data_IF_922676387825
#
_entry.id   IF_922676387825
#
_cell.length_a   1.000
_cell.length_b   1.000
_cell.length_c   1.000
_cell.angle_alpha   90.00
_cell.angle_beta   90.00
_cell.angle_gamma   90.00
#
_symmetry.space_group_name_H-M   'P 1'
#
loop_
_entity.id
_entity.type
_entity.pdbx_description
1 polymer ?
#
# COMPACT_ATOMS: atom_id res chain seq x y z
N UNK A 1 22.02 -7.20 32.40
CA UNK A 1 22.07 -8.35 31.74
C UNK A 1 22.78 -8.40 30.20
N UNK A 2 23.27 -9.17 30.29
CA UNK A 2 24.57 -9.04 29.48
C UNK A 2 24.61 -10.51 28.25
N UNK A 3 23.50 -10.82 27.89
CA UNK A 3 23.65 -12.32 27.10
C UNK A 3 22.94 -11.21 25.48
N UNK A 4 23.54 -12.27 24.66
CA UNK A 4 23.17 -12.25 23.43
C UNK A 4 21.73 -12.60 23.06
N UNK A 5 21.21 -11.81 22.23
CA UNK A 5 19.59 -11.81 21.85
C UNK A 5 19.56 -12.13 20.38
N UNK A 6 18.86 -13.38 19.90
CA UNK A 6 18.13 -13.25 18.59
C UNK A 6 17.00 -12.50 17.97
N UNK A 7 17.15 -12.16 17.11
CA UNK A 7 15.69 -11.19 16.96
C UNK A 7 15.36 -12.19 15.99
N UNK A 8 13.86 -11.88 15.98
CA UNK A 8 12.98 -12.94 14.79
C UNK A 8 11.92 -11.40 14.90
N UNK A 9 11.52 -11.21 13.53
CA UNK A 9 10.64 -10.29 12.94
C UNK A 9 9.33 -11.27 13.00
N UNK A 10 8.32 -11.31 13.19
CA UNK A 10 6.77 -11.55 13.01
C UNK A 10 6.38 -11.01 11.70
N UNK A 11 6.49 -12.32 11.06
CA UNK A 11 5.43 -11.77 9.73
C UNK A 11 4.05 -12.79 9.65
N UNK A 12 3.10 -12.28 8.57
CA UNK A 12 2.38 -13.10 8.32
C UNK A 12 2.28 -14.34 7.37
N UNK A 13 3.61 -14.92 6.85
CA UNK A 13 4.26 -15.81 6.13
C UNK A 13 4.57 -16.56 7.23
N UNK A 14 5.43 -16.41 8.46
CA UNK A 14 6.30 -16.78 9.36
C UNK A 14 7.34 -16.23 9.91
N UNK A 15 7.97 -16.66 11.48
CA UNK A 15 9.07 -16.00 11.42
C UNK A 15 10.29 -16.11 10.73
N UNK A 16 10.64 -14.35 10.42
CA UNK A 16 11.91 -14.00 10.11
C UNK A 16 12.84 -13.47 11.00
N UNK A 17 14.03 -14.71 10.80
CA UNK A 17 15.36 -13.92 12.24
C UNK A 17 15.88 -13.37 11.48
N UNK A 18 16.75 -12.38 12.01
CA UNK A 18 17.71 -11.41 11.99
C UNK A 18 18.86 -12.06 11.71
N UNK A 19 19.42 -12.35 10.77
CA UNK A 19 20.62 -12.90 10.92
C UNK A 19 22.14 -12.33 10.83
N UNK A 20 21.69 -11.24 10.30
CA UNK A 20 22.89 -10.39 10.28
C UNK A 20 23.00 -8.52 9.89
N UNK A 21 22.95 -7.46 10.74
CA UNK A 21 23.43 -6.31 10.00
C UNK A 21 24.63 -5.54 10.53
N UNK A 22 25.24 -5.24 9.41
CA UNK A 22 26.05 -4.50 8.60
C UNK A 22 26.00 -3.57 8.12
N UNK A 23 26.99 -2.47 9.13
CA UNK A 23 26.88 -0.96 8.28
C UNK A 23 27.64 -1.01 7.07
N UNK A 24 26.97 -0.48 6.07
CA UNK A 24 27.45 -0.19 4.61
C UNK A 24 28.34 1.47 4.55
N UNK A 25 29.20 1.49 3.85
CA UNK A 25 28.86 2.99 3.28
C UNK A 25 27.69 3.92 2.97
N UNK A 26 27.97 5.41 4.27
CA UNK A 26 27.06 6.16 4.33
C UNK A 26 26.30 6.75 3.15
N UNK A 27 26.91 6.94 2.04
CA UNK A 27 26.59 7.12 0.51
C UNK A 27 25.43 6.11 -0.12
N UNK A 28 25.45 4.69 0.57
CA UNK A 28 24.55 3.78 -0.34
C UNK A 28 23.40 3.95 0.65
N UNK A 29 22.14 3.29 -0.40
CA UNK A 29 21.12 3.35 0.31
C UNK A 29 20.73 1.89 1.43
N UNK A 30 20.27 1.88 2.48
CA UNK A 30 19.89 1.09 3.24
C UNK A 30 19.46 -0.44 2.17
N UNK A 31 19.75 -1.69 3.00
CA UNK A 31 19.10 -3.45 1.89
C UNK A 31 18.80 -3.80 2.99
N UNK A 32 17.40 -4.59 3.17
CA UNK A 32 16.95 -5.78 4.15
C UNK A 32 17.42 -7.28 2.48
N UNK A 33 18.29 -7.95 2.93
CA UNK A 33 18.42 -8.81 1.66
C UNK A 33 17.96 -10.45 2.52
N UNK A 34 17.83 -11.69 1.55
CA UNK A 34 17.26 -12.83 1.53
C UNK A 34 17.97 -13.63 2.00
N UNK A 35 18.54 -14.69 2.91
CA UNK A 35 19.33 -15.75 3.65
C UNK A 35 20.92 -15.49 3.14
N UNK A 36 20.90 -14.46 3.12
CA UNK A 36 22.81 -13.54 2.83
C UNK A 36 23.01 -13.44 1.28
N UNK A 37 21.96 -13.75 0.68
CA UNK A 37 22.37 -13.16 -1.24
C UNK A 37 22.32 -12.03 -1.18
N UNK A 38 22.32 -11.94 -2.48
CA UNK A 38 22.25 -10.61 -3.17
C UNK A 38 20.74 -10.09 -3.91
N UNK A 39 19.92 -11.00 -3.13
CA UNK A 39 18.14 -10.61 -3.32
C UNK A 39 17.60 -9.68 -2.11
N UNK A 40 17.97 -8.43 -2.56
CA UNK A 40 16.80 -7.63 -2.26
C UNK A 40 15.40 -7.66 -2.00
N UNK A 41 15.29 -7.46 -0.69
CA UNK A 41 13.68 -7.69 -0.50
C UNK A 41 13.18 -6.01 -0.55
N UNK A 42 11.98 -6.55 -0.77
CA UNK A 42 10.67 -5.13 -1.65
C UNK A 42 10.79 -4.40 0.08
N UNK A 43 10.79 -4.58 0.91
CA UNK A 43 10.67 -3.17 2.42
C UNK A 43 12.10 -1.95 2.41
N UNK A 44 13.08 -3.04 1.47
CA UNK A 44 14.28 -2.57 1.50
C UNK A 44 14.19 -0.42 1.54
N UNK A 45 13.66 -0.04 0.82
CA UNK A 45 13.35 1.60 0.63
C UNK A 45 12.57 1.86 2.17
N UNK A 46 11.64 0.98 2.71
CA UNK A 46 10.64 1.78 3.90
C UNK A 46 11.60 1.64 4.73
N UNK A 47 12.90 0.70 4.86
CA UNK A 47 13.74 0.25 5.83
C UNK A 47 15.15 1.49 5.58
N UNK A 48 15.08 2.15 4.70
CA UNK A 48 16.22 2.96 4.12
C UNK A 48 15.50 4.32 4.81
N UNK A 49 14.46 4.84 4.17
CA UNK A 49 13.84 5.69 4.90
C UNK A 49 13.64 5.43 6.40
N UNK A 50 13.46 4.70 7.01
CA UNK A 50 13.31 4.49 8.89
C UNK A 50 14.44 4.50 9.12
N UNK A 51 15.86 4.35 8.81
CA UNK A 51 17.20 4.03 9.19
C UNK A 51 17.82 5.69 9.19
N UNK A 52 17.29 5.93 7.59
CA UNK A 52 17.96 7.48 7.79
C UNK A 52 16.76 8.71 7.31
N UNK A 53 17.55 10.35 7.95
CA UNK A 53 16.69 11.42 7.73
C UNK A 53 15.85 11.62 6.50
N UNK A 54 14.85 11.73 6.68
CA UNK A 54 14.22 12.94 7.69
C UNK A 54 13.83 12.44 9.34
N UNK A 55 13.09 10.81 8.69
CA UNK A 55 12.52 10.25 9.75
C UNK A 55 13.77 9.80 10.34
N UNK A 56 14.88 8.89 10.26
CA UNK A 56 16.14 9.01 10.97
C UNK A 56 16.01 8.24 12.11
N UNK A 57 15.02 7.04 12.56
CA UNK A 57 14.77 6.77 13.60
C UNK A 57 15.93 5.57 14.33
N UNK A 58 16.70 5.06 13.08
CA UNK A 58 17.77 3.96 13.56
C UNK A 58 19.56 5.22 12.94
N UNK A 59 19.42 5.93 12.53
CA UNK A 59 20.61 6.62 12.35
C UNK A 59 20.21 7.78 14.15
N UNK A 60 19.50 8.38 14.55
CA UNK A 60 19.38 8.80 15.93
C UNK A 60 19.47 7.99 16.63
N UNK A 61 19.70 6.63 16.81
CA UNK A 61 19.59 5.86 17.50
C UNK A 61 21.03 5.07 17.96
N UNK A 62 21.85 4.85 16.76
CA UNK A 62 23.18 3.81 16.53
C UNK A 62 24.28 4.86 15.62
N UNK A 63 23.64 5.89 15.55
CA UNK A 63 24.94 6.88 14.76
C UNK A 63 25.47 6.74 12.82
N UNK A 64 24.41 6.04 12.84
CA UNK A 64 24.74 5.57 11.71
C UNK A 64 23.66 5.43 10.27
N UNK A 65 23.91 5.72 9.40
CA UNK A 65 23.00 5.91 8.42
C UNK A 65 22.33 4.95 6.87
N UNK A 66 23.25 3.89 6.77
CA UNK A 66 23.36 2.84 5.67
C UNK A 66 23.57 1.61 6.45
N UNK A 67 22.65 0.42 5.96
CA UNK A 67 23.23 -0.43 6.90
C UNK A 67 22.75 -1.71 5.48
N UNK A 68 23.32 -2.88 5.57
CA UNK A 68 22.62 -3.90 4.93
C UNK A 68 22.37 -4.57 6.14
N UNK A 69 21.06 -5.66 6.14
CA UNK A 69 20.04 -6.43 7.33
C UNK A 69 19.91 -7.98 6.34
N UNK A 70 20.61 -8.80 7.27
CA UNK A 70 20.35 -10.26 6.35
C UNK A 70 19.14 -10.93 6.93
N UNK A 71 18.12 -11.26 6.54
CA UNK A 71 17.34 -12.29 7.45
C UNK A 71 16.90 -13.35 6.31
N UNK A 72 16.43 -14.12 7.74
CA UNK A 72 15.80 -15.62 7.10
C UNK A 72 15.21 -15.98 6.41
N UNK A 73 14.03 -15.37 6.29
CA UNK A 73 13.04 -15.30 5.29
C UNK A 73 12.27 -14.11 4.80
N UNK A 74 11.14 -13.90 3.90
CA UNK A 74 10.71 -12.77 3.62
C UNK A 74 10.19 -12.04 4.04
N UNK A 75 10.43 -10.91 4.65
CA UNK A 75 9.30 -9.96 5.32
C UNK A 75 8.41 -9.51 4.44
N UNK A 76 7.21 -9.39 4.56
CA UNK A 76 6.21 -9.08 3.84
C UNK A 76 6.19 -7.80 4.16
N UNK A 77 4.96 -6.45 3.13
CA UNK A 77 5.12 -5.18 3.38
C UNK A 77 4.46 -4.71 4.66
N UNK A 78 4.45 -3.14 4.53
CA UNK A 78 3.75 -2.76 5.94
C UNK A 78 5.04 -2.58 7.26
N UNK A 79 4.21 -1.89 8.18
CA UNK A 79 5.28 -1.43 9.22
C UNK A 79 5.83 -2.46 10.51
N UNK A 80 5.03 -3.75 10.66
CA UNK A 80 5.37 -4.42 11.29
C UNK A 80 6.41 -5.45 12.13
N UNK A 81 7.45 -4.92 10.84
CA UNK A 81 9.24 -5.03 11.22
C UNK A 81 9.75 -4.46 11.67
N UNK A 82 9.15 -2.91 11.82
CA UNK A 82 10.21 -1.70 12.49
C UNK A 82 10.46 -1.96 13.58
N UNK A 83 9.64 -2.24 14.61
CA UNK A 83 10.32 -2.70 16.03
C UNK A 83 10.96 -3.76 16.12
N UNK A 84 10.97 -4.91 15.28
CA UNK A 84 12.04 -6.04 15.42
C UNK A 84 13.28 -5.24 14.88
N UNK A 85 13.54 -4.33 13.27
CA UNK A 85 14.58 -4.39 13.02
C UNK A 85 15.20 -3.18 13.90
N UNK A 86 14.94 -2.03 14.47
CA UNK A 86 14.84 -1.34 15.57
C UNK A 86 15.84 -1.84 16.60
N UNK A 87 14.98 -2.93 17.04
CA UNK A 87 15.55 -3.38 18.66
C UNK A 87 16.79 -4.37 17.93
N UNK A 88 16.98 -4.88 16.85
CA UNK A 88 18.43 -5.76 16.13
C UNK A 88 19.24 -4.38 16.17
N UNK A 89 19.10 -3.53 15.69
CA UNK A 89 20.17 -2.17 15.29
C UNK A 89 20.74 -1.95 16.63
N UNK A 90 19.74 -1.50 17.68
CA UNK A 90 20.18 -1.18 19.00
C UNK A 90 21.17 -2.29 20.01
N UNK A 91 20.69 -3.48 19.74
CA UNK A 91 21.52 -4.82 20.70
C UNK A 91 23.07 -5.19 19.62
N UNK A 92 23.25 -4.71 17.88
CA UNK A 92 23.80 -4.33 17.47
C UNK A 92 25.03 -3.93 17.83
N UNK A 93 24.40 -2.34 17.91
CA UNK A 93 25.58 -1.58 18.45
C UNK A 93 25.55 -1.54 20.19
N UNK A 94 25.31 -2.75 20.57
CA UNK A 94 25.52 -2.70 22.25
C UNK A 94 26.52 -4.17 22.01
N UNK A 95 26.70 -4.69 20.57
CA UNK A 95 27.48 -5.90 20.52
C UNK A 95 26.69 -7.38 21.30
N UNK A 96 25.45 -7.36 21.10
CA UNK A 96 24.58 -8.37 22.00
C UNK A 96 23.45 -8.71 20.63
N UNK A 97 23.71 -8.69 19.65
CA UNK A 97 22.71 -9.24 18.35
C UNK A 97 23.75 -10.78 18.40
N UNK A 98 22.40 -11.68 18.46
CA UNK A 98 23.15 -12.83 17.85
C UNK A 98 23.10 -12.84 16.73
N UNK A 99 24.30 -13.68 15.53
CA UNK A 99 24.39 -13.08 14.47
C UNK A 99 24.56 -14.74 13.85
N UNK A 100 23.97 -14.77 12.63
CA UNK A 100 24.73 -16.44 11.96
C UNK A 100 24.67 -17.48 12.84
N UNK A 101 24.04 -17.82 13.09
CA UNK A 101 23.66 -19.06 14.21
C UNK A 101 24.30 -19.12 15.30
N UNK A 102 25.36 -17.80 16.00
CA UNK A 102 25.75 -17.95 17.19
C UNK A 102 24.97 -18.43 17.78
N UNK A 103 25.12 -18.86 19.44
CA UNK A 103 24.25 -19.18 20.69
C UNK A 103 23.85 -17.55 21.51
N UNK A 104 22.34 -18.00 21.19
CA UNK A 104 21.53 -17.03 21.56
C UNK A 104 20.80 -17.48 23.28
N UNK A 105 21.52 -16.55 24.22
CA UNK A 105 20.49 -16.77 25.68
C UNK A 105 19.32 -16.42 25.55
N UNK A 106 18.51 -15.72 24.62
CA UNK A 106 17.00 -15.89 24.27
C UNK A 106 17.05 -15.51 22.96
N UNK A 107 15.52 -15.68 22.26
CA UNK A 107 14.73 -15.29 21.55
C UNK A 107 14.06 -13.95 21.64
N UNK A 108 14.07 -12.85 20.95
CA UNK A 108 13.16 -11.81 21.11
C UNK A 108 12.19 -11.67 19.69
N UNK A 109 11.22 -12.14 19.81
CA UNK A 109 10.41 -12.17 19.25
C UNK A 109 9.11 -10.86 18.71
N UNK A 110 9.09 -10.26 17.81
CA UNK A 110 9.00 -8.54 17.96
C UNK A 110 8.02 -8.18 16.98
N UNK A 111 6.29 -7.68 16.81
CA UNK A 111 5.90 -6.92 15.94
C UNK A 111 5.07 -5.82 16.17
N UNK A 112 5.60 -4.43 15.17
CA UNK A 112 5.14 -3.37 16.17
C UNK A 112 5.64 -2.02 15.20
N UNK A 113 4.80 -1.16 14.59
CA UNK A 113 5.16 -0.13 14.08
C UNK A 113 6.41 0.85 15.15
N UNK A 114 6.68 1.52 14.46
CA UNK A 114 7.41 2.30 15.12
C UNK A 114 7.51 3.65 14.61
N UNK A 115 7.29 5.00 15.59
CA UNK A 115 7.08 6.37 15.31
C UNK A 115 7.94 7.26 15.47
N UNK A 116 8.40 8.20 14.73
CA UNK A 116 9.53 9.32 15.20
C UNK A 116 9.55 9.48 16.71
N UNK A 117 8.52 9.03 17.14
CA UNK A 117 8.56 9.43 18.82
C UNK A 117 8.95 8.25 19.60
N UNK A 118 9.47 7.29 19.23
CA UNK A 118 9.49 5.41 19.47
C UNK A 118 8.23 5.31 20.56
N UNK A 119 6.98 5.52 20.04
CA UNK A 119 5.90 4.92 20.25
C UNK A 119 5.83 3.87 19.71
N UNK A 120 5.41 2.70 20.07
CA UNK A 120 5.22 1.26 19.35
C UNK A 120 3.57 1.28 18.84
N UNK A 121 3.51 1.42 17.77
CA UNK A 121 2.18 1.16 16.69
C UNK A 121 1.32 0.08 16.78
N UNK A 122 -0.06 -0.02 17.37
CA UNK A 122 -1.04 -1.00 16.79
C UNK A 122 -0.56 -1.76 15.16
N UNK A 123 -0.68 -2.69 14.47
CA UNK A 123 -0.12 -3.58 13.11
C UNK A 123 -1.66 -4.96 13.45
N UNK A 124 -1.59 -5.14 11.96
CA UNK A 124 -2.55 -6.13 11.61
C UNK A 124 -2.41 -7.43 11.80
N UNK A 125 -3.09 -8.20 12.18
CA UNK A 125 -2.69 -9.64 11.70
C UNK A 125 -1.99 -10.72 12.86
N UNK A 126 -1.83 -9.97 14.21
CA UNK A 126 -1.20 -10.63 15.23
C UNK A 126 -1.30 -12.17 15.96
N UNK A 127 -2.62 -12.34 15.67
CA UNK A 127 -2.57 -13.80 16.00
C UNK A 127 -2.48 -14.53 14.89
N UNK A 128 -2.38 -14.21 13.36
CA UNK A 128 -2.00 -14.39 12.16
C UNK A 128 -0.76 -15.06 12.60
N UNK A 129 0.52 -14.07 12.88
CA UNK A 129 1.82 -14.34 13.37
C UNK A 129 2.32 -14.73 14.68
N UNK A 130 1.40 -15.11 15.01
CA UNK A 130 1.27 -15.86 16.67
C UNK A 130 1.87 -17.71 15.74
N UNK A 131 0.10 -17.71 15.47
CA UNK A 131 -0.50 -18.87 14.88
C UNK A 131 1.13 -19.63 13.90
N UNK A 132 1.32 -18.44 13.11
CA UNK A 132 2.72 -19.30 12.25
C UNK A 132 3.52 -19.61 12.83
N UNK A 133 4.09 -18.77 13.97
CA UNK A 133 5.56 -19.15 15.16
C UNK A 133 5.25 -19.95 16.05
N UNK A 134 4.09 -20.63 16.43
CA UNK A 134 3.36 -21.66 17.10
C UNK A 134 5.06 -22.47 17.02
N UNK A 135 5.81 -22.79 15.78
CA UNK A 135 6.88 -23.59 15.74
C UNK A 135 8.28 -23.66 16.76
N UNK A 136 8.28 -22.36 16.09
CA UNK A 136 9.66 -21.22 17.07
C UNK A 136 9.13 -21.42 18.82
N UNK A 137 7.89 -21.20 18.73
CA UNK A 137 7.41 -21.59 20.44
C UNK A 137 7.28 -22.59 21.49
N UNK A 138 7.42 -23.95 20.55
CA UNK A 138 7.32 -24.90 20.94
C UNK A 138 8.97 -25.46 20.78
N UNK A 139 9.70 -24.52 20.53
CA UNK A 139 11.34 -25.34 20.36
C UNK A 139 11.45 -25.01 21.82
N UNK A 140 12.17 -26.62 22.27
CA UNK A 140 12.73 -26.78 23.61
C UNK A 140 13.64 -25.95 23.92
N UNK A 141 13.56 -25.20 25.14
CA UNK A 141 14.37 -24.56 25.53
C UNK A 141 14.33 -23.40 25.12
N UNK A 142 13.28 -22.79 24.56
CA UNK A 142 13.83 -21.65 23.70
C UNK A 142 13.32 -20.54 24.61
N UNK A 143 14.16 -19.36 25.41
CA UNK A 143 13.35 -18.42 26.30
C UNK A 143 13.13 -17.53 25.43
N UNK A 144 11.48 -17.18 24.98
CA UNK A 144 11.30 -16.31 23.81
C UNK A 144 10.59 -15.47 24.73
N UNK A 145 10.83 -13.84 24.26
CA UNK A 145 10.41 -12.60 24.95
C UNK A 145 9.30 -12.22 23.62
N UNK A 146 7.97 -12.31 23.52
CA UNK A 146 7.32 -12.07 22.69
C UNK A 146 6.62 -10.38 22.73
N UNK A 147 7.36 -9.77 21.79
CA UNK A 147 7.03 -7.73 22.23
C UNK A 147 5.93 -7.91 21.42
N UNK A 148 4.85 -6.98 21.65
CA UNK A 148 3.94 -6.35 20.69
C UNK A 148 3.68 -4.88 21.49
N UNK A 149 2.59 -4.11 20.47
CA UNK A 149 1.97 -3.09 20.93
C UNK A 149 1.21 -3.13 22.01
N UNK A 150 0.97 -2.09 23.08
CA UNK A 150 0.48 -2.21 24.22
C UNK A 150 -1.31 -2.88 24.01
N UNK A 151 -1.60 -2.04 22.63
CA UNK A 151 -3.24 -1.85 22.68
C UNK A 151 -3.25 -3.54 21.89
N UNK A 152 -2.45 -4.16 21.64
CA UNK A 152 -2.70 -5.50 21.09
C UNK A 152 -2.06 -6.98 22.48
N UNK A 153 -2.37 -6.33 23.71
CA UNK A 153 -1.88 -7.55 25.05
C UNK A 153 -2.64 -8.73 24.75
N UNK A 154 -4.06 -8.41 24.62
CA UNK A 154 -4.61 -9.43 24.84
C UNK A 154 -4.90 -10.45 24.00
N UNK A 155 -3.65 -10.45 22.73
CA UNK A 155 -3.24 -11.18 21.41
C UNK A 155 -2.76 -12.14 22.00
N UNK A 156 -1.89 -11.83 23.12
CA UNK A 156 -0.85 -12.82 23.60
C UNK A 156 -1.39 -13.89 24.85
N UNK A 157 -2.33 -13.50 25.02
CA UNK A 157 -3.26 -14.58 25.50
C UNK A 157 -3.05 -16.28 25.59
N UNK A 158 -3.05 -16.74 26.18
CA UNK A 158 -2.19 -18.63 25.92
C UNK A 158 -1.43 -18.72 24.94
N UNK A 159 -0.23 -18.10 25.38
CA UNK A 159 1.15 -18.34 24.66
C UNK A 159 1.42 -19.25 25.84
N UNK A 160 2.10 -20.04 25.24
CA UNK A 160 3.12 -21.61 26.07
C UNK A 160 4.20 -21.07 26.97
N UNK A 161 4.05 -21.62 28.49
CA UNK A 161 5.22 -21.51 29.79
C UNK A 161 6.70 -20.96 28.96
N UNK A 162 7.04 -21.67 27.88
CA UNK A 162 8.67 -20.55 27.46
C UNK A 162 8.55 -19.29 26.86
N UNK A 163 7.42 -18.97 26.31
CA UNK A 163 6.93 -17.92 25.85
C UNK A 163 6.62 -16.46 27.16
N UNK A 164 7.49 -15.41 27.59
CA UNK A 164 6.90 -14.38 28.07
C UNK A 164 6.80 -13.49 27.21
N UNK A 165 5.29 -13.17 27.24
CA UNK A 165 4.80 -11.83 26.89
C UNK A 165 4.90 -10.88 27.33
N UNK A 166 5.59 -9.46 26.41
CA UNK A 166 5.53 -8.08 26.75
C UNK A 166 4.81 -7.28 26.05
N UNK A 167 3.96 -6.48 26.63
CA UNK A 167 2.95 -5.19 25.56
C UNK A 167 3.71 -4.04 25.73
N UNK A 168 4.02 -3.50 24.89
CA UNK A 168 5.12 -2.00 25.22
C UNK A 168 3.88 -1.46 24.26
N UNK A 169 3.93 0.21 25.12
CA UNK A 169 4.20 1.05 24.69
C UNK A 169 4.62 1.76 23.65
N UNK A 170 5.89 1.93 24.32
CA UNK A 170 7.17 2.47 23.47
C UNK A 170 8.60 1.60 23.25
N UNK A 171 9.36 2.24 22.81
CA UNK A 171 10.69 1.77 22.48
C UNK A 171 11.21 1.38 24.30
N UNK A 172 11.63 2.72 24.83
CA UNK A 172 12.45 2.61 25.65
C UNK A 172 11.71 1.45 26.90
N UNK A 173 10.55 1.16 26.66
CA UNK A 173 10.17 0.24 28.00
C UNK A 173 10.92 -1.46 27.82
N UNK A 174 10.68 -1.46 26.51
CA UNK A 174 11.72 -2.88 25.92
C UNK A 174 12.99 -3.08 26.10
N UNK A 175 13.78 -1.65 25.34
CA UNK A 175 15.03 -1.76 25.69
C UNK A 175 15.45 -1.64 27.05
N UNK A 176 14.61 -1.03 28.75
CA UNK A 176 15.44 -0.44 29.84
C UNK A 176 15.20 -2.63 30.29
N UNK A 177 14.20 -3.00 29.81
CA UNK A 177 14.23 -4.66 29.71
C UNK A 177 14.94 -5.30 29.32
N UNK A 178 16.04 -4.99 27.95
CA UNK A 178 17.15 -5.62 27.72
C UNK A 178 18.25 -4.89 28.37
N UNK A 179 18.22 -4.26 29.51
CA UNK A 179 19.36 -3.21 29.86
C UNK A 179 20.23 -2.85 28.47
N UNK A 180 19.21 -2.01 27.96
CA UNK A 180 20.16 -1.03 27.27
C UNK A 180 19.26 0.54 27.32
N UNK A 181 20.54 1.12 27.03
CA UNK A 181 20.19 2.68 27.65
C UNK A 181 19.13 3.42 26.76
N UNK A 182 18.59 3.81 26.87
CA UNK A 182 17.25 4.72 25.82
C UNK A 182 18.12 5.36 24.87
N UNK A 183 17.51 6.24 24.08
CA UNK A 183 18.25 7.85 23.26
C UNK A 183 17.83 8.44 24.52
N UNK A 184 19.54 9.62 24.93
CA UNK A 184 18.70 10.62 25.72
C UNK A 184 17.81 11.34 24.48
N UNK A 185 16.57 11.92 25.71
CA UNK A 185 15.70 13.10 24.81
C UNK A 185 17.08 13.97 24.10
N UNK A 186 16.45 14.58 23.17
CA UNK A 186 17.32 15.79 22.41
C UNK A 186 16.44 16.85 23.74
N UNK A 187 17.51 17.17 23.88
CA UNK A 187 17.40 18.54 25.31
C UNK A 187 17.48 19.83 24.31
N UNK A 188 16.38 20.06 23.98
CA UNK A 188 16.05 21.37 22.36
C UNK A 188 15.07 21.37 21.81
N UNK A 189 14.26 21.95 23.15
CA UNK A 189 12.87 22.76 21.98
C UNK A 189 13.92 24.15 21.33
N UNK A 190 14.14 24.34 20.43
CA UNK A 190 14.65 25.25 19.78
C UNK A 190 12.65 25.76 19.25
N UNK A 191 11.97 26.11 20.13
CA UNK A 191 10.82 27.22 19.48
C UNK A 191 11.54 27.95 18.97
N UNK A 192 11.04 27.99 17.43
CA UNK A 192 11.92 28.72 16.52
C UNK A 192 10.53 30.03 16.75
N UNK A 193 11.35 30.97 16.89
CA UNK A 193 10.32 32.50 17.86
C UNK A 193 10.44 32.72 15.78
N UNK A 194 9.05 32.87 15.28
CA UNK A 194 8.44 33.93 14.39
C UNK A 194 8.20 34.99 15.49
N UNK A 195 9.50 36.09 15.05
CA UNK A 195 9.11 37.59 16.01
C UNK A 195 9.23 38.18 14.70
N UNK A 196 6.99 38.56 15.65
CA UNK A 196 6.08 39.62 14.82
C UNK A 196 7.67 40.58 14.94
N UNK A 197 8.04 40.97 13.29
CA UNK A 197 7.66 42.76 13.22
C UNK A 197 7.35 43.26 11.74
N UNK A 198 6.12 43.83 11.59
CA UNK A 198 5.57 44.82 10.72
C UNK A 198 4.08 44.79 10.25
N UNK A 199 3.78 45.55 12.03
CA UNK A 199 2.63 46.53 11.85
C UNK A 199 3.16 48.12 11.78
N UNK A 200 2.24 48.37 10.83
CA UNK A 200 2.18 49.69 10.00
C UNK A 200 1.82 50.23 8.77
N UNK A 201 0.89 50.22 8.27
CA UNK A 201 0.30 51.14 7.39
C UNK A 201 -1.19 51.06 7.66
N UNK A 202 -1.55 51.62 8.00
CA UNK A 202 -3.16 52.11 7.94
C UNK A 202 -3.11 53.56 7.05
N UNK A 203 -3.88 53.67 5.83
CA UNK A 203 -4.31 54.88 5.20
C UNK A 203 -5.58 54.55 4.15
N UNK A 204 -7.26 54.30 4.53
CA UNK A 204 -7.78 54.74 3.90
C UNK A 204 -7.56 54.92 2.19
N UNK A 205 -8.67 54.05 1.81
CA UNK A 205 -9.94 54.95 0.54
C UNK A 205 -11.05 53.96 0.39
N UNK A 206 -11.91 55.48 0.61
CA UNK A 206 -13.76 55.62 1.13
C UNK A 206 -13.89 55.60 -0.49
N UNK A 207 -15.05 55.05 -1.39
CA UNK A 207 -15.67 55.38 -1.72
C UNK A 207 -15.57 55.88 -3.26
N UNK A 208 -15.77 54.91 -4.28
CA UNK A 208 -16.35 55.85 -5.64
C UNK A 208 -16.94 54.34 -6.02
N UNK A 209 -17.96 53.97 -6.34
CA UNK A 209 -18.88 53.16 -6.83
C UNK A 209 -19.13 53.83 -8.64
N UNK A 210 -18.16 53.19 -9.31
CA UNK A 210 -18.88 54.14 -10.62
C UNK A 210 -20.05 53.51 -10.88
N UNK A 211 -20.82 54.82 -11.37
CA UNK A 211 -21.91 53.70 -12.60
C UNK A 211 -21.59 53.72 -13.82
N UNK A 212 -21.40 52.16 -13.86
CA UNK A 212 -21.13 52.02 -15.14
C UNK A 212 -22.48 51.79 -16.11
N UNK A 213 -22.99 52.54 -17.12
CA UNK A 213 -24.02 52.64 -17.53
C UNK A 213 -24.35 51.19 -18.76
N UNK A 214 -24.90 50.75 -18.33
CA UNK A 214 -25.51 49.98 -18.42
C UNK A 214 -26.02 49.69 -20.58
N UNK A 215 -25.43 48.87 -20.86
CA UNK A 215 -25.54 49.18 -22.65
C UNK A 215 -27.50 48.35 -22.89
N UNK A 216 -27.91 49.30 -23.98
CA UNK A 216 -29.09 49.23 -24.07
C UNK A 216 -29.28 47.52 -24.95
N UNK A 217 -30.42 47.10 -24.13
CA UNK A 217 -30.88 46.05 -24.52
C UNK A 217 -31.00 45.58 -25.90
N UNK A 218 -30.33 44.40 -26.48
CA UNK A 218 -30.69 44.11 -27.74
C UNK A 218 -32.44 43.99 -28.39
N UNK A 219 -32.90 44.11 -29.21
CA UNK A 219 -33.84 43.74 -29.28
C UNK A 219 -34.45 42.28 -29.72
N UNK A 220 -35.55 42.23 -28.78
CA UNK A 220 -36.08 40.68 -28.46
C UNK A 220 -35.67 39.47 -28.75
N UNK A 221 -35.18 38.21 -28.41
CA UNK A 221 -34.87 37.16 -28.93
C UNK A 221 -36.49 36.51 -28.81
N UNK A 222 -37.01 35.75 -29.64
CA UNK A 222 -38.00 35.11 -30.35
C UNK A 222 -37.96 34.28 -29.07
N UNK A 223 -39.35 34.51 -28.42
CA UNK A 223 -39.73 33.71 -27.11
C UNK A 223 -39.90 31.49 -27.12
N UNK A 224 -39.17 31.29 -25.93
CA UNK A 224 -38.66 30.13 -26.28
C UNK A 224 -39.65 28.92 -27.16
N UNK A 225 -39.22 28.51 -27.76
CA UNK A 225 -39.63 27.18 -29.20
C UNK A 225 -39.84 26.30 -28.05
N UNK A 226 -41.27 25.75 -27.83
CA UNK A 226 -41.54 24.73 -26.97
C UNK A 226 -40.87 23.41 -27.20
N UNK A 227 -39.95 23.17 -26.51
CA UNK A 227 -39.43 21.67 -26.45
C UNK A 227 -40.31 20.46 -27.31
N UNK A 228 -39.45 20.27 -28.80
CA UNK A 228 -39.85 19.62 -29.50
C UNK A 228 -39.59 18.16 -28.78
N UNK A 229 -40.86 17.33 -28.97
CA UNK A 229 -41.57 15.81 -27.34
C UNK A 229 -39.60 15.52 -27.91
N UNK A 230 -38.98 15.25 -27.00
CA UNK A 230 -37.53 14.04 -27.63
C UNK A 230 -38.37 12.75 -27.82
N UNK A 231 -38.07 12.21 -29.07
CA UNK A 231 -38.03 10.73 -29.03
C UNK A 231 -37.37 10.20 -27.62
N UNK A 232 -38.49 9.06 -27.49
CA UNK A 232 -37.82 8.63 -25.88
C UNK A 232 -36.70 7.80 -26.61
N UNK A 233 -35.44 8.41 -25.61
CA UNK A 233 -34.30 7.83 -25.78
C UNK A 233 -34.17 5.92 -25.55
N UNK A 234 -33.55 5.25 -26.51
CA UNK A 234 -34.31 3.78 -26.45
C UNK A 234 -33.77 4.00 -24.80
N UNK A 235 -34.09 2.52 -24.16
CA UNK A 235 -33.86 2.22 -22.94
C UNK A 235 -32.50 1.63 -23.02
N UNK A 236 -31.59 1.56 -21.85
CA UNK A 236 -30.49 1.40 -21.69
C UNK A 236 -30.63 -0.54 -21.48
N UNK A 237 -29.62 -1.71 -22.57
CA UNK A 237 -29.48 -2.76 -22.15
C UNK A 237 -28.18 -3.15 -22.21
N UNK A 238 -28.28 -3.76 -20.30
CA UNK A 238 -27.03 -3.64 -20.38
C UNK A 238 -26.14 -4.82 -20.69
N UNK A 239 -26.90 -6.15 -21.29
CA UNK A 239 -26.21 -6.73 -22.11
C UNK A 239 -25.44 -6.36 -23.54
N UNK A 240 -26.39 -5.23 -24.08
CA UNK A 240 -25.29 -4.81 -24.71
C UNK A 240 -23.89 -3.94 -24.90
N UNK A 241 -23.40 -3.81 -23.46
CA UNK A 241 -22.11 -3.82 -22.96
C UNK A 241 -21.03 -4.72 -22.78
N UNK A 242 -20.49 -4.74 -23.76
CA UNK A 242 -19.33 -6.20 -23.86
C UNK A 242 -18.00 -5.64 -23.07
N UNK A 243 -17.37 -6.71 -22.50
CA UNK A 243 -15.95 -6.43 -21.84
C UNK A 243 -15.41 -7.10 -22.14
N UNK A 244 -14.58 -6.65 -22.19
CA UNK A 244 -13.00 -7.24 -23.31
C UNK A 244 -11.59 -7.05 -22.46
N UNK A 245 -10.74 -8.05 -22.70
CA UNK A 245 -9.41 -7.51 -21.93
C UNK A 245 -8.58 -7.67 -23.14
N UNK A 246 -7.44 -7.20 -23.00
CA UNK A 246 -6.49 -6.93 -24.04
C UNK A 246 -4.95 -6.67 -23.12
N UNK A 247 -4.27 -7.45 -23.71
CA UNK A 247 -2.94 -7.73 -23.59
C UNK A 247 -1.67 -6.48 -24.14
N UNK A 248 -1.56 -5.74 -23.32
CA UNK A 248 -0.32 -4.49 -24.18
C UNK A 248 0.95 -5.59 -24.42
N UNK A 249 1.41 -5.59 -24.47
CA UNK A 249 2.98 -6.28 -25.52
C UNK A 249 3.70 -4.85 -26.34
N UNK A 250 4.98 -5.52 -25.59
CA UNK A 250 6.10 -4.51 -26.50
C UNK A 250 6.90 -5.39 -27.46
N UNK A 251 6.83 -4.93 -29.22
CA UNK A 251 7.57 -4.74 -29.85
C UNK A 251 8.54 -6.22 -29.65
N UNK A 252 9.31 -7.00 -30.23
CA UNK A 252 10.68 -8.44 -29.52
C UNK A 252 11.86 -7.15 -29.95
N UNK A 253 12.70 -7.13 -28.46
CA UNK A 253 13.35 -6.85 -27.61
C UNK A 253 13.07 -5.28 -27.38
N UNK A 254 12.13 -4.59 -27.64
CA UNK A 254 11.82 -3.35 -27.20
C UNK A 254 11.31 -3.05 -25.67
N UNK A 255 11.52 -1.88 -24.95
CA UNK A 255 10.59 -1.83 -23.46
C UNK A 255 9.60 -1.62 -23.79
N UNK A 256 8.87 -1.75 -22.29
CA UNK A 256 6.85 -1.63 -22.73
C UNK A 256 7.15 0.30 -22.50
N UNK A 257 6.48 0.33 -22.96
CA UNK A 257 5.60 2.54 -22.83
C UNK A 257 6.13 2.51 -24.74
N UNK A 258 6.74 2.25 -25.85
CA UNK A 258 6.87 3.01 -26.99
C UNK A 258 6.73 1.63 -28.01
N UNK A 259 5.44 1.88 -28.36
CA UNK A 259 5.11 0.93 -29.92
C UNK A 259 4.55 -0.15 -29.25
N UNK A 260 3.54 -0.23 -28.10
CA UNK A 260 3.01 -1.86 -27.92
C UNK A 260 1.83 -2.32 -28.77
N UNK A 261 1.91 -3.46 -28.71
CA UNK A 261 0.17 -3.77 -29.48
C UNK A 261 -0.48 -4.47 -28.50
N UNK A 262 -2.03 -4.12 -28.65
CA UNK A 262 -2.53 -4.81 -27.98
C UNK A 262 -3.59 -6.13 -28.52
N UNK A 263 -3.46 -6.63 -27.48
CA UNK A 263 -3.84 -8.09 -28.10
C UNK A 263 -5.09 -8.46 -27.31
N UNK A 264 -6.25 -8.90 -27.99
CA UNK A 264 -7.79 -9.41 -27.54
C UNK A 264 -7.06 -10.69 -27.00
N UNK A 265 -7.42 -10.95 -25.62
CA UNK A 265 -7.30 -12.42 -25.20
C UNK A 265 -8.60 -12.79 -24.65
N UNK A 266 -8.64 -14.44 -24.29
CA UNK A 266 -9.57 -15.15 -23.81
C UNK A 266 -9.21 -14.71 -22.31
N UNK A 267 -10.20 -14.21 -21.07
CA UNK A 267 -10.07 -14.07 -19.84
C UNK A 267 -9.54 -15.71 -19.42
N UNK A 268 -8.72 -15.31 -18.12
CA UNK A 268 -8.30 -16.53 -17.47
C UNK A 268 -7.44 -17.33 -17.88
N UNK A 269 -7.29 -17.85 -19.30
CA UNK A 269 -6.17 -18.01 -20.04
C UNK A 269 -4.42 -17.18 -19.52
N UNK A 270 -3.78 -18.52 -19.33
CA UNK A 270 -2.32 -17.82 -18.70
C UNK A 270 -1.69 -17.43 -20.05
N UNK A 271 -1.05 -15.90 -19.65
CA UNK A 271 -0.78 -14.93 -21.11
C UNK A 271 0.69 -15.66 -20.95
N UNK A 272 1.10 -15.89 -22.69
CA UNK A 272 2.51 -15.93 -22.95
C UNK A 272 3.41 -15.03 -21.91
N UNK A 273 4.79 -15.31 -21.48
CA UNK A 273 5.60 -14.04 -20.88
C UNK A 273 6.04 -12.74 -21.81
N UNK A 274 5.84 -11.65 -21.40
CA UNK A 274 6.59 -10.45 -21.91
C UNK A 274 5.15 -9.68 -21.96
N UNK A 275 4.16 -9.75 -21.24
CA UNK A 275 3.25 -8.38 -21.13
C UNK A 275 3.42 -7.24 -20.15
N UNK A 276 3.35 -6.58 -20.18
CA UNK A 276 3.60 -5.06 -20.42
C UNK A 276 2.43 -4.34 -19.29
N UNK A 277 1.23 -4.95 -19.84
CA UNK A 277 -0.21 -4.35 -18.76
C UNK A 277 -1.83 -5.25 -19.43
N UNK A 278 -2.42 -5.19 -18.32
CA UNK A 278 -3.61 -5.85 -18.71
C UNK A 278 -4.72 -4.21 -18.87
N UNK A 279 -5.50 -4.37 -20.40
CA UNK A 279 -6.40 -2.95 -20.50
C UNK A 279 -7.88 -3.91 -20.31
N UNK A 280 -8.75 -3.15 -19.56
CA UNK A 280 -10.04 -3.68 -19.86
C UNK A 280 -10.45 -2.67 -20.38
N UNK A 281 -11.49 -3.30 -21.12
CA UNK A 281 -12.34 -2.13 -22.58
C UNK A 281 -13.64 -2.63 -22.25
N UNK A 282 -14.63 -1.85 -22.08
CA UNK A 282 -16.10 -1.76 -21.61
C UNK A 282 -15.87 -0.98 -22.94
N UNK A 283 -17.13 -2.04 -23.70
CA UNK A 283 -17.79 -0.94 -24.78
C UNK A 283 -19.41 -1.17 -24.85
N UNK A 284 -20.00 -0.22 -25.41
CA UNK A 284 -21.33 -0.12 -25.56
C UNK A 284 -21.78 -0.18 -26.99
N UNK A 285 -22.06 -1.36 -27.26
CA UNK A 285 -22.89 -1.86 -28.89
C UNK A 285 -24.54 -1.52 -29.10
N UNK A 286 -25.26 -0.88 -28.25
CA UNK A 286 -26.49 -0.70 -28.08
C UNK A 286 -26.48 0.82 -28.32
N UNK A 287 -28.06 0.95 -28.80
CA UNK A 287 -28.58 2.65 -28.79
C UNK A 287 -28.68 3.53 -27.82
N UNK A 288 -28.65 2.73 -26.68
CA UNK A 288 -29.13 3.62 -25.52
C UNK A 288 -27.63 4.03 -24.67
N UNK A 289 -27.81 4.77 -23.54
CA UNK A 289 -26.84 5.43 -22.93
C UNK A 289 -27.34 4.53 -21.70
N UNK A 290 -25.61 4.52 -20.83
CA UNK A 290 -25.75 3.49 -19.80
C UNK A 290 -24.57 4.45 -19.00
N UNK A 291 -24.74 4.02 -17.75
CA UNK A 291 -23.36 4.48 -16.99
C UNK A 291 -22.82 3.10 -16.48
N UNK A 292 -21.34 3.41 -16.20
CA UNK A 292 -20.23 2.03 -16.01
C UNK A 292 -19.59 3.13 -14.86
N UNK A 293 -19.19 1.73 -14.16
CA UNK A 293 -17.84 1.59 -12.98
C UNK A 293 -16.83 0.50 -13.62
N UNK A 294 -15.98 0.88 -14.43
CA UNK A 294 -15.01 -0.42 -14.61
C UNK A 294 -13.94 -0.02 -14.21
N UNK A 295 -13.45 -0.86 -12.88
CA UNK A 295 -12.48 -0.73 -12.11
C UNK A 295 -11.83 -2.28 -12.26
N UNK A 296 -10.22 -1.91 -12.77
CA UNK A 296 -8.94 -3.37 -13.17
C UNK A 296 -8.19 -2.90 -11.87
N UNK A 297 -7.56 -3.82 -11.38
CA UNK A 297 -6.67 -3.92 -10.07
C UNK A 297 -5.88 -5.33 -9.96
N UNK A 298 -4.75 -4.96 -9.87
CA UNK A 298 -3.76 -6.31 -9.90
C UNK A 298 -4.08 -6.97 -8.50
N UNK A 299 -4.29 -8.35 -8.60
CA UNK A 299 -4.41 -9.33 -6.64
C UNK A 299 -3.06 -9.66 -6.41
N UNK A 300 -2.82 -9.41 -4.92
CA UNK A 300 -2.20 -10.11 -4.33
C UNK A 300 -1.03 -9.24 -3.64
N UNK A 301 0.31 -9.31 -3.45
CA UNK A 301 0.87 -8.68 -2.22
C UNK A 301 1.50 -7.58 -3.06
N UNK A 302 1.62 -7.42 -4.00
CA UNK A 302 2.70 -6.46 -4.75
C UNK A 302 1.46 -5.10 -4.77
N UNK A 303 0.48 -5.04 -4.44
CA UNK A 303 -0.70 -3.93 -4.19
C UNK A 303 0.25 -3.05 -4.10
N UNK A 304 0.87 -3.14 -2.60
CA UNK A 304 1.11 -2.59 -1.24
C UNK A 304 2.70 -1.29 -1.91
N UNK A 305 3.31 -2.17 -2.78
CA UNK A 305 4.67 -1.49 -3.13
C UNK A 305 4.54 -0.88 -4.63
N UNK A 306 3.18 -0.43 -5.12
CA UNK A 306 3.12 -0.37 -6.28
C UNK A 306 2.53 1.30 -5.88
N UNK A 307 3.62 2.13 -5.76
CA UNK A 307 3.12 3.60 -6.03
C UNK A 307 2.45 4.08 -7.13
N UNK A 308 1.05 4.69 -6.98
CA UNK A 308 0.75 5.30 -8.35
C UNK A 308 -0.45 3.97 -8.96
N UNK A 309 -1.28 4.77 -10.27
CA UNK A 309 -2.23 4.42 -10.64
C UNK A 309 -2.32 3.31 -11.71
N UNK A 310 -1.12 2.47 -11.81
CA UNK A 310 -0.43 1.77 -12.08
C UNK A 310 -0.18 -0.10 -12.18
N UNK A 311 -1.05 -0.17 -10.84
CA UNK A 311 -1.56 -1.56 -10.29
C UNK A 311 -2.84 -1.58 -9.93
N UNK A 312 -3.52 -0.26 -10.24
CA UNK A 312 -5.38 0.29 -9.99
C UNK A 312 -5.66 1.53 -10.58
N UNK A 313 -6.49 1.22 -11.49
CA UNK A 313 -7.19 2.38 -12.09
C UNK A 313 -8.63 2.13 -12.41
N UNK A 314 -9.33 2.82 -12.33
CA UNK A 314 -10.78 3.13 -12.78
C UNK A 314 -11.29 4.34 -13.54
N UNK A 315 -12.26 3.82 -14.71
CA UNK A 315 -12.98 4.66 -15.49
C UNK A 315 -14.92 4.67 -14.63
N UNK A 316 -14.83 5.96 -14.76
CA UNK A 316 -16.08 6.48 -13.87
C UNK A 316 -17.29 6.85 -15.02
N UNK A 317 -18.27 6.43 -15.40
CA UNK A 317 -18.51 7.47 -16.68
C UNK A 317 -20.08 7.12 -16.91
N UNK A 318 -20.58 8.22 -17.97
CA UNK A 318 -21.63 7.81 -18.87
C UNK A 318 -20.89 7.25 -20.12
N UNK A 319 -21.95 6.11 -20.74
CA UNK A 319 -21.19 5.50 -22.02
C UNK A 319 -22.61 5.32 -23.25
N UNK A 320 -22.54 6.57 -24.00
CA UNK A 320 -22.80 6.16 -25.22
C UNK A 320 -22.92 5.42 -26.00
N UNK A 321 -24.07 5.20 -27.36
CA UNK A 321 -23.59 4.35 -28.37
C UNK A 321 -21.99 4.18 -28.89
N UNK A 322 -21.91 2.94 -29.32
CA UNK A 322 -20.62 2.99 -30.22
C UNK A 322 -19.35 3.72 -28.86
N UNK A 323 -19.79 4.09 -28.01
CA UNK A 323 -18.72 4.29 -27.09
C UNK A 323 -18.10 2.93 -26.29
N UNK A 324 -16.37 3.56 -25.89
CA UNK A 324 -15.72 2.48 -24.72
C UNK A 324 -15.16 3.33 -24.17
N UNK A 325 -14.93 2.72 -22.58
CA UNK A 325 -14.29 3.24 -21.37
C UNK A 325 -13.34 2.15 -21.11
N UNK A 326 -11.89 2.39 -21.05
CA UNK A 326 -10.54 1.64 -20.88
C UNK A 326 -10.10 2.06 -19.35
N UNK A 327 -9.40 1.21 -18.76
CA UNK A 327 -8.70 1.37 -17.87
C UNK A 327 -7.55 0.18 -18.30
N UNK A 328 -6.30 0.54 -17.78
CA UNK A 328 -4.84 -0.07 -17.67
C UNK A 328 -4.25 -0.49 -16.38
N UNK A 329 -4.24 -1.33 -16.63
CA UNK A 329 -3.37 -1.63 -15.23
C UNK A 329 -1.88 -2.59 -15.73
N UNK A 330 -0.71 -2.14 -14.93
CA UNK A 330 0.79 -3.09 -15.07
C UNK A 330 1.03 -3.34 -14.18
N UNK A 331 1.47 -4.62 -14.32
CA UNK A 331 2.16 -5.08 -13.14
C UNK A 331 3.62 -4.19 -13.10
N UNK A 332 4.50 -3.86 -11.87
CA UNK A 332 5.39 -3.11 -11.80
C UNK A 332 6.54 -4.13 -12.29
N UNK A 333 7.68 -2.93 -13.09
CA UNK A 333 8.66 -4.00 -13.54
C UNK A 333 9.04 -5.04 -12.77
N UNK A 334 9.61 -4.79 -11.40
CA UNK A 334 10.63 -5.86 -10.67
C UNK A 334 9.88 -7.05 -10.10
N UNK A 335 8.47 -7.41 -10.80
CA UNK A 335 7.60 -8.67 -10.56
C UNK A 335 7.90 -9.31 -11.34
N UNK A 336 8.48 -10.56 -11.36
CA UNK A 336 8.78 -11.79 -12.51
C UNK A 336 8.18 -12.74 -12.12
N UNK A 337 7.06 -12.60 -10.44
CA UNK A 337 6.76 -13.66 -10.95
C UNK A 337 5.05 -13.48 -11.45
N UNK A 338 4.58 -14.70 -11.64
CA UNK A 338 2.84 -14.54 -12.40
C UNK A 338 1.67 -13.67 -11.69
N UNK A 339 1.14 -12.62 -12.07
CA UNK A 339 0.22 -11.61 -11.42
C UNK A 339 -1.46 -11.91 -11.98
N UNK A 340 -1.73 -12.07 -10.75
CA UNK A 340 -3.70 -11.72 -11.49
C UNK A 340 -4.09 -10.48 -11.18
N UNK A 341 -4.86 -10.00 -12.59
CA UNK A 341 -5.45 -8.85 -12.47
C UNK A 341 -6.92 -9.05 -12.08
N UNK A 342 -7.75 -8.64 -11.38
CA UNK A 342 -9.19 -8.70 -11.63
C UNK A 342 -9.43 -7.65 -11.90
N UNK A 343 -11.00 -7.59 -13.02
CA UNK A 343 -11.58 -6.32 -13.34
C UNK A 343 -12.95 -6.76 -13.06
N UNK A 344 -13.05 -5.19 -12.65
CA UNK A 344 -15.02 -5.37 -11.64
C UNK A 344 -15.67 -4.12 -12.96
N UNK A 345 -16.88 -4.90 -13.16
CA UNK A 345 -17.46 -4.13 -14.30
C UNK A 345 -18.95 -3.71 -13.51
N UNK A 346 -19.53 -2.72 -13.45
CA UNK A 346 -20.64 -2.53 -12.96
C UNK A 346 -21.68 -1.54 -13.73
N UNK A 347 -22.43 -2.05 -14.10
CA UNK A 347 -23.98 -1.20 -15.29
C UNK A 347 -24.98 -0.59 -14.42
N UNK A 348 -25.45 0.57 -14.88
CA UNK A 348 -26.97 1.19 -14.34
C UNK A 348 -27.17 2.03 -15.85
N UNK A 349 -28.30 2.30 -15.71
CA UNK A 349 -28.87 3.02 -16.56
C UNK A 349 -28.92 4.93 -16.21
N UNK A 350 -28.72 4.70 -15.09
CA UNK A 350 -27.59 6.01 -14.48
C UNK A 350 -26.54 6.15 -13.30
N UNK A 351 -26.40 7.33 -13.03
CA UNK A 351 -25.02 7.45 -11.65
C UNK A 351 -25.87 7.02 -10.44
N UNK A 352 -25.65 5.79 -9.95
CA UNK A 352 -25.98 5.55 -8.34
C UNK A 352 -24.63 6.29 -7.14
N UNK A 353 -24.75 7.34 -6.47
CA UNK A 353 -24.03 7.54 -6.10
C UNK A 353 -23.47 6.78 -4.85
N UNK A 354 -23.70 5.43 -4.50
CA UNK A 354 -23.69 4.23 -3.41
C UNK A 354 -22.48 4.02 -3.78
N UNK A 355 -22.67 3.63 -5.45
CA UNK A 355 -21.56 2.73 -6.05
C UNK A 355 -20.54 3.30 -6.58
N UNK A 356 -20.66 4.86 -6.69
CA UNK A 356 -19.93 5.71 -6.87
C UNK A 356 -18.60 5.65 -5.39
N UNK A 357 -19.86 6.16 -4.50
CA UNK A 357 -18.76 6.10 -3.47
C UNK A 357 -18.00 4.73 -2.61
N UNK A 358 -19.26 3.86 -3.14
CA UNK A 358 -18.17 2.18 -2.88
C UNK A 358 -17.17 2.24 -3.53
N UNK A 359 -16.82 2.79 -4.54
CA UNK A 359 -15.71 2.35 -5.47
C UNK A 359 -14.53 3.58 -4.85
N UNK A 360 -15.40 4.59 -4.68
CA UNK A 360 -13.97 5.75 -4.08
C UNK A 360 -13.12 5.09 -3.29
N UNK A 361 -11.79 4.63 -3.64
CA UNK A 361 -10.84 4.68 -2.73
C UNK A 361 -11.00 3.22 -2.89
N UNK A 362 -10.58 2.48 -4.40
CA UNK A 362 -10.36 1.26 -5.30
C UNK A 362 -9.39 0.85 -4.96
N UNK A 363 -8.04 1.57 -4.71
CA UNK A 363 -7.03 1.39 -4.11
C UNK A 363 -6.55 0.80 -2.89
N UNK A 364 -7.92 0.84 -1.88
CA UNK A 364 -6.97 0.42 -0.96
C UNK A 364 -8.06 -0.94 -0.80
N UNK A 365 -9.16 -0.61 -1.60
CA UNK A 365 -9.77 -2.25 -1.66
C UNK A 365 -9.20 -3.54 -1.35
N UNK A 366 -9.18 -4.47 -0.38
CA UNK A 366 -8.80 -5.80 -0.19
C UNK A 366 -9.82 -7.19 -1.50
N UNK A 367 -8.72 -7.83 -2.15
CA UNK A 367 -10.04 -8.79 -2.28
C UNK A 367 -11.47 -9.30 -2.54
N UNK A 368 -11.14 -9.20 -0.72
CA UNK A 368 -12.57 -10.00 0.14
C UNK A 368 -12.92 -8.58 -0.08
N UNK A 369 -13.00 -7.29 -0.22
CA UNK A 369 -13.94 -6.60 0.20
C UNK A 369 -14.73 -5.84 -1.25
N UNK A 370 -13.52 -6.54 -2.55
CA UNK A 370 -14.39 -6.45 -3.65
C UNK A 370 -15.60 -7.44 -3.88
N UNK A 371 -14.68 -8.76 -3.20
CA UNK A 371 -16.08 -9.99 -3.05
C UNK A 371 -17.69 -9.35 -2.40
N UNK A 372 -17.17 -8.18 -1.26
CA UNK A 372 -18.58 -8.40 -0.92
C UNK A 372 -19.34 -7.12 -1.43
N UNK A 373 -18.48 -6.49 -2.08
CA UNK A 373 -19.07 -5.12 -2.83
C UNK A 373 -19.56 -5.30 -3.93
N UNK A 374 -19.28 -6.90 -4.84
CA UNK A 374 -19.86 -7.26 -5.77
C UNK A 374 -21.40 -8.41 -5.24
N UNK A 375 -21.39 -8.80 -4.09
CA UNK A 375 -22.62 -9.28 -3.27
C UNK A 375 -23.34 -7.96 -3.13
N UNK A 376 -23.01 -7.11 -2.81
CA UNK A 376 -23.80 -5.78 -2.29
C UNK A 376 -24.75 -5.08 -3.85
N UNK A 377 -23.56 -4.89 -4.77
CA UNK A 377 -24.04 -4.54 -6.05
C UNK A 377 -25.32 -5.59 -6.68
N UNK A 378 -24.83 -7.14 -6.81
CA UNK A 378 -25.95 -7.69 -7.12
C UNK A 378 -27.34 -7.69 -6.43
N UNK A 379 -26.73 -7.82 -5.20
CA UNK A 379 -28.42 -7.45 -4.34
C UNK A 379 -29.03 -6.61 -4.64
N UNK A 380 -28.42 -5.30 -5.06
CA UNK A 380 -29.17 -4.06 -6.03
C UNK A 380 -29.84 -4.03 -7.11
N UNK A 381 -30.15 -5.41 -7.71
CA UNK A 381 -30.63 -5.71 -8.77
C UNK A 381 -29.14 -5.10 -10.40
N UNK A 382 -28.40 -4.21 -9.89
CA UNK A 382 -27.15 -3.62 -10.42
C UNK A 382 -26.98 -5.05 -11.69
N UNK A 383 -26.43 -5.13 -12.99
CA UNK A 383 -25.60 -5.87 -13.76
C UNK A 383 -24.02 -5.70 -12.97
N UNK A 384 -23.34 -6.89 -12.73
CA UNK A 384 -22.10 -7.02 -11.99
C UNK A 384 -21.36 -8.05 -12.97
N UNK A 385 -20.46 -7.70 -13.55
CA UNK A 385 -19.55 -8.94 -14.26
C UNK A 385 -18.03 -8.39 -13.63
N UNK A 386 -17.40 -9.59 -13.37
CA UNK A 386 -16.30 -9.65 -12.59
C UNK A 386 -15.30 -10.87 -14.11
N UNK A 387 -13.82 -10.26 -14.26
CA UNK A 387 -13.02 -11.26 -14.46
C UNK A 387 -12.17 -11.33 -14.25
N UNK A 388 -10.85 -12.43 -13.96
CA UNK A 388 -9.71 -12.79 -14.26
C UNK A 388 -9.06 -12.85 -14.79
N UNK A 389 -7.42 -12.18 -15.06
CA UNK A 389 -6.58 -12.48 -16.46
C UNK A 389 -5.35 -12.41 -15.48
N UNK A 390 -4.51 -13.78 -16.26
CA UNK A 390 -3.59 -13.74 -15.21
C UNK A 390 -2.14 -13.84 -15.77
N UNK A 391 -1.27 -12.95 -15.73
CA UNK A 391 -0.33 -12.67 -16.96
C UNK A 391 1.31 -12.53 -16.49
N UNK A 392 2.11 -12.98 -17.16
CA UNK A 392 3.55 -13.38 -16.71
C UNK A 392 4.17 -12.18 -17.26
N UNK A 393 4.90 -11.12 -16.42
CA UNK A 393 5.15 -9.85 -16.63
C UNK A 393 6.46 -10.53 -16.69
N UNK A 394 7.01 -9.09 -17.95
CA UNK A 394 8.46 -9.56 -18.70
C UNK A 394 9.56 -8.99 -17.30
N UNK A 395 10.64 -9.65 -17.58
CA UNK A 395 11.72 -9.67 -16.44
C UNK A 395 12.61 -8.86 -16.51
#
# INVERSE_FOLDING_TARGET
>A
MTGRVQVVVATSEGPSTVLRVTPEDPSLRSVVCLGRSTTVLPISHAYDAFVRAPTGVVERAVGHRSFRTDVSAPIDDGDSWQLALYLAHRLKAAGRLAEDGEPADRVLWATGAVDADLAVRPVAQVDQKLRRSAGLFAAEGARVLAVVPADLADALAGLPAGVRPRPVGTVAEILGELGLEPLSKPTGSRRLRWSLAGLAAAALVAGAVALVPRPPAPPGEPGPVPPTPAMPQPAFVPSTVDLAVLEARAPDGTACGAGEQLLAVDPGRPSAPGVCAVVARAANGGAGTGFVWLVALAEGTFREYATGSRSVEAAIGTLGPGEAAEVRVSAPSWVRRPVTFRVLMVLADRELEQVTRALAGADVLSSGDLDRLTGQFLDLGLEVRTLRHRIQPRP
#
